data_IF_646318744593
#
_entry.id   IF_646318744593
#
_cell.length_a   1.000
_cell.length_b   1.000
_cell.length_c   1.000
_cell.angle_alpha   90.00
_cell.angle_beta   90.00
_cell.angle_gamma   90.00
#
_symmetry.space_group_name_H-M   'P 1'
#
loop_
_entity.id
_entity.type
_entity.pdbx_description
1 polymer ?
#
# COMPACT_ATOMS: atom_id res chain seq x y z
N UNK A 1 -38.60 9.79 -6.63
CA UNK A 1 -37.32 9.20 -6.80
C UNK A 1 -36.48 10.01 -6.63
N UNK A 2 -35.52 9.90 -5.82
CA UNK A 2 -34.43 10.81 -5.98
C UNK A 2 -33.43 10.39 -7.40
N UNK A 3 -33.12 11.28 -7.78
CA UNK A 3 -32.64 11.23 -9.45
C UNK A 3 -31.32 10.23 -8.90
N UNK A 4 -31.33 9.27 -9.43
CA UNK A 4 -29.72 8.51 -9.84
C UNK A 4 -29.17 9.44 -10.61
N UNK A 5 -28.26 9.77 -10.77
CA UNK A 5 -27.32 10.86 -11.63
C UNK A 5 -26.54 9.33 -12.26
N UNK A 6 -26.32 9.38 -13.40
CA UNK A 6 -25.30 8.04 -13.94
C UNK A 6 -24.53 9.10 -14.50
N UNK A 7 -22.97 8.01 -14.22
CA UNK A 7 -21.83 8.66 -15.26
C UNK A 7 -22.04 8.62 -16.91
N UNK A 8 -21.47 9.02 -17.74
CA UNK A 8 -21.74 8.93 -18.71
C UNK A 8 -20.05 8.13 -19.34
N UNK A 9 -19.98 7.47 -20.80
CA UNK A 9 -19.21 7.17 -21.45
C UNK A 9 -17.67 8.04 -21.68
N UNK A 10 -18.32 9.62 -21.75
CA UNK A 10 -17.13 10.69 -21.69
C UNK A 10 -16.67 10.71 -20.45
N UNK A 11 -18.08 11.34 -19.84
CA UNK A 11 -17.03 11.73 -18.10
C UNK A 11 -16.57 10.55 -17.55
N UNK A 12 -16.60 8.86 -17.66
CA UNK A 12 -15.55 7.93 -17.61
C UNK A 12 -14.59 8.25 -17.90
N UNK A 13 -14.37 8.32 -19.18
CA UNK A 13 -13.20 8.62 -19.91
C UNK A 13 -11.84 9.17 -19.06
N UNK A 14 -12.53 10.21 -19.15
CA UNK A 14 -12.18 11.68 -18.22
C UNK A 14 -11.13 11.55 -16.86
N UNK A 15 -12.52 10.44 -16.08
CA UNK A 15 -11.39 9.95 -15.11
C UNK A 15 -10.21 8.46 -15.55
N UNK A 16 -10.47 7.78 -16.23
CA UNK A 16 -9.88 7.05 -16.54
C UNK A 16 -8.23 7.36 -16.81
N UNK A 17 -8.75 8.61 -17.67
CA UNK A 17 -7.37 9.21 -18.25
C UNK A 17 -6.66 9.98 -17.45
N UNK A 18 -7.71 10.58 -16.31
CA UNK A 18 -6.47 11.65 -15.31
C UNK A 18 -6.29 10.30 -14.29
N UNK A 19 -7.03 9.07 -13.77
CA UNK A 19 -6.18 8.37 -12.57
C UNK A 19 -5.41 7.55 -13.55
N UNK A 20 -4.60 7.04 -14.65
CA UNK A 20 -3.64 6.73 -15.55
C UNK A 20 -2.55 7.82 -15.30
N UNK A 21 -3.03 8.98 -15.53
CA UNK A 21 -1.49 9.97 -15.65
C UNK A 21 -1.34 9.88 -14.21
N UNK A 22 -2.42 10.39 -13.15
CA UNK A 22 -1.88 10.71 -11.90
C UNK A 22 -1.42 9.62 -10.92
N UNK A 23 -1.74 8.56 -11.22
CA UNK A 23 -1.21 7.33 -10.24
C UNK A 23 -0.97 5.92 -11.42
N UNK A 24 -0.96 6.34 -12.57
CA UNK A 24 -0.50 5.11 -12.97
C UNK A 24 -1.74 3.77 -12.96
N UNK A 25 -2.85 4.15 -12.59
CA UNK A 25 -3.72 3.03 -12.53
C UNK A 25 -4.72 2.99 -13.91
N UNK A 26 -4.53 1.52 -14.20
CA UNK A 26 -5.54 1.51 -15.72
C UNK A 26 -6.60 1.03 -15.29
N UNK A 27 -7.79 1.59 -15.57
CA UNK A 27 -9.21 1.23 -15.07
C UNK A 27 -9.80 0.64 -16.43
N UNK A 28 -9.99 -0.44 -16.45
CA UNK A 28 -11.03 -1.45 -17.09
C UNK A 28 -12.46 -0.86 -17.26
N UNK A 29 -13.23 -0.70 -18.68
CA UNK A 29 -14.44 0.19 -18.90
C UNK A 29 -15.28 -0.99 -17.90
N UNK A 30 -15.19 -1.92 -17.77
CA UNK A 30 -16.22 -2.64 -16.69
C UNK A 30 -16.21 -2.08 -15.30
N UNK A 31 -15.24 -1.10 -14.65
CA UNK A 31 -15.78 -0.67 -13.67
C UNK A 31 -16.17 0.55 -13.69
N UNK A 32 -16.87 1.04 -14.50
CA UNK A 32 -17.54 2.58 -14.26
C UNK A 32 -18.79 2.29 -13.36
N UNK A 33 -19.37 1.22 -13.51
CA UNK A 33 -20.42 1.48 -11.92
C UNK A 33 -19.67 2.25 -10.62
N UNK A 34 -18.55 1.36 -10.82
CA UNK A 34 -17.53 1.13 -9.08
C UNK A 34 -17.18 2.45 -9.53
N UNK A 35 -16.67 3.51 -10.07
CA UNK A 35 -16.00 5.13 -10.32
C UNK A 35 -17.38 5.76 -10.08
N UNK A 36 -18.74 5.23 -10.52
CA UNK A 36 -20.20 6.14 -9.99
C UNK A 36 -20.20 6.18 -8.54
N UNK A 37 -20.15 4.65 -7.93
CA UNK A 37 -20.44 4.55 -6.62
C UNK A 37 -19.68 5.57 -5.60
N UNK A 38 -18.35 5.21 -5.58
CA UNK A 38 -17.53 5.79 -4.68
C UNK A 38 -17.82 7.14 -4.65
N UNK A 39 -17.88 7.90 -6.11
CA UNK A 39 -17.74 9.36 -6.05
C UNK A 39 -18.96 9.78 -6.09
N UNK A 40 -19.92 9.27 -6.25
CA UNK A 40 -21.50 9.78 -5.97
C UNK A 40 -22.00 10.35 -4.09
N UNK A 41 -21.28 9.99 -3.04
CA UNK A 41 -21.20 10.84 -2.13
C UNK A 41 -20.76 12.35 -2.01
N UNK A 42 -19.55 12.09 -2.81
CA UNK A 42 -18.64 13.37 -3.20
C UNK A 42 -19.75 14.75 -4.53
N UNK A 43 -20.48 14.26 -5.63
CA UNK A 43 -21.77 14.69 -5.95
C UNK A 43 -22.65 15.58 -4.90
N UNK A 44 -23.15 14.77 -4.07
CA UNK A 44 -23.94 14.80 -3.21
C UNK A 44 -23.76 15.91 -2.14
N UNK A 45 -22.62 16.04 -1.77
CA UNK A 45 -22.02 16.28 -0.81
C UNK A 45 -21.77 18.29 -1.40
N UNK A 46 -20.68 18.02 -2.72
CA UNK A 46 -21.01 19.57 -3.36
C UNK A 46 -22.19 19.88 -3.98
N UNK A 47 -23.72 19.53 -4.03
CA UNK A 47 -25.06 19.56 -4.52
C UNK A 47 -24.46 19.42 -6.00
N UNK A 48 -23.68 19.00 -6.60
CA UNK A 48 -23.56 18.39 -8.51
C UNK A 48 -24.61 17.96 -9.10
N UNK A 49 -24.73 18.10 -9.82
CA UNK A 49 -25.96 17.20 -11.13
C UNK A 49 -25.45 16.27 -11.71
N UNK A 50 -23.87 16.39 -12.02
CA UNK A 50 -22.95 15.84 -13.23
C UNK A 50 -22.01 14.76 -12.21
N UNK A 51 -21.19 13.88 -13.03
CA UNK A 51 -19.99 13.48 -12.92
C UNK A 51 -19.11 14.57 -13.26
N UNK A 52 -19.22 15.07 -15.00
CA UNK A 52 -18.44 16.15 -15.59
C UNK A 52 -18.57 17.55 -14.54
N UNK A 53 -19.25 17.79 -14.07
CA UNK A 53 -19.24 19.11 -13.21
C UNK A 53 -18.08 18.69 -11.98
N UNK A 54 -18.28 17.46 -11.48
CA UNK A 54 -17.75 16.89 -10.53
C UNK A 54 -16.16 17.02 -11.09
N UNK A 55 -15.76 16.33 -12.11
CA UNK A 55 -14.32 16.56 -12.91
C UNK A 55 -13.82 17.73 -12.83
N UNK A 56 -14.28 18.76 -13.42
CA UNK A 56 -14.32 19.74 -13.61
C UNK A 56 -13.82 20.84 -12.06
N UNK A 57 -14.35 20.36 -11.10
CA UNK A 57 -14.78 20.66 -9.86
C UNK A 57 -12.78 20.70 -9.30
N UNK A 58 -12.72 19.13 -9.26
CA UNK A 58 -11.46 18.67 -8.81
C UNK A 58 -9.95 18.98 -9.92
N UNK A 59 -10.11 19.55 -11.29
CA UNK A 59 -9.21 19.57 -12.51
C UNK A 59 -8.72 20.78 -12.26
N UNK A 60 -9.69 21.90 -11.47
CA UNK A 60 -9.72 23.30 -11.86
C UNK A 60 -8.94 23.90 -10.13
N UNK A 61 -8.77 22.71 -9.16
CA UNK A 61 -8.28 23.26 -8.01
C UNK A 61 -9.36 24.00 -7.18
N UNK A 62 -10.50 24.08 -7.35
CA UNK A 62 -11.12 25.06 -6.52
C UNK A 62 -11.77 24.52 -5.67
N UNK A 63 -11.21 23.41 -4.68
CA UNK A 63 -11.78 22.33 -3.56
C UNK A 63 -10.65 22.28 -2.98
N UNK A 64 -9.40 22.87 -2.43
CA UNK A 64 -8.04 22.02 -2.02
C UNK A 64 -8.10 21.09 -1.35
N UNK A 65 -7.14 20.09 -1.97
CA UNK A 65 -7.65 18.87 -1.38
C UNK A 65 -8.35 18.21 -2.19
N UNK A 66 -9.55 18.37 -2.87
CA UNK A 66 -10.30 17.04 -3.11
C UNK A 66 -9.72 16.25 -4.29
N UNK A 67 -8.84 16.87 -5.00
CA UNK A 67 -8.66 15.78 -6.20
C UNK A 67 -7.73 14.55 -5.27
N UNK A 68 -7.18 14.85 -4.46
CA UNK A 68 -6.71 13.66 -3.22
C UNK A 68 -7.93 12.79 -2.62
N UNK A 69 -8.97 13.64 -2.10
CA UNK A 69 -10.15 13.12 -2.31
C UNK A 69 -10.31 12.11 -2.89
N UNK A 70 -10.69 12.26 -3.60
CA UNK A 70 -11.44 11.31 -5.31
C UNK A 70 -10.51 10.56 -5.92
N UNK A 71 -8.94 10.91 -5.32
CA UNK A 71 -8.01 9.50 -5.85
C UNK A 71 -8.02 8.54 -4.65
N UNK A 72 -8.05 8.96 -3.44
CA UNK A 72 -8.60 7.85 -2.15
C UNK A 72 -9.71 7.10 -2.43
N UNK A 73 -10.88 8.05 -2.69
CA UNK A 73 -11.70 6.72 -3.53
C UNK A 73 -11.71 6.25 -4.23
N UNK A 74 -10.85 6.02 -5.42
CA UNK A 74 -10.58 5.34 -6.64
C UNK A 74 -9.81 4.87 -6.74
N UNK A 75 -8.79 4.67 -5.65
CA UNK A 75 -7.66 3.61 -4.87
C UNK A 75 -8.72 1.74 -4.56
N UNK A 76 -8.09 1.34 -4.50
CA UNK A 76 -8.77 0.23 -3.88
C UNK A 76 -7.34 -0.94 -2.91
N UNK A 77 -7.77 -0.61 -1.74
CA UNK A 77 -6.97 -0.82 -0.22
C UNK A 77 -7.61 -2.03 0.61
N UNK A 78 -7.07 -3.36 -0.51
CA UNK A 78 -7.70 -4.27 0.37
C UNK A 78 -6.58 -4.78 0.94
N UNK A 79 -6.25 -4.87 2.22
CA UNK A 79 -5.56 -5.86 3.00
C UNK A 79 -5.37 -6.41 4.24
N UNK A 80 -4.53 -7.25 4.79
CA UNK A 80 -4.88 -7.89 6.19
C UNK A 80 -3.92 -8.36 6.44
N UNK A 81 -3.43 -8.52 8.12
CA UNK A 81 -2.12 -9.01 8.73
C UNK A 81 -1.34 -10.35 8.05
N UNK A 82 -0.39 -11.16 7.76
CA UNK A 82 0.16 -12.14 7.62
C UNK A 82 -0.29 -12.01 5.95
N UNK A 83 -0.96 -11.39 4.93
CA UNK A 83 -1.28 -11.34 3.33
C UNK A 83 0.06 -11.99 2.94
N UNK A 84 -0.62 -13.62 2.33
CA UNK A 84 0.79 -14.76 1.73
C UNK A 84 1.89 -14.66 2.53
N UNK A 85 1.23 -15.43 4.05
CA UNK A 85 2.49 -15.88 4.75
C UNK A 85 4.06 -16.20 4.89
N UNK A 86 3.85 -16.76 3.36
CA UNK A 86 4.85 -17.47 2.89
C UNK A 86 5.95 -17.04 2.54
N UNK A 87 5.61 -15.36 2.64
CA UNK A 87 6.72 -14.33 1.99
C UNK A 87 7.36 -13.78 4.03
N UNK A 88 6.37 -13.98 4.16
CA UNK A 88 7.10 -13.89 5.55
C UNK A 88 7.94 -14.72 6.21
N UNK A 89 7.72 -16.10 6.08
CA UNK A 89 8.33 -17.47 6.33
C UNK A 89 9.99 -17.72 5.56
N UNK A 90 9.65 -16.94 3.80
CA UNK A 90 10.98 -16.65 3.54
C UNK A 90 12.24 -15.67 4.58
N UNK A 91 10.98 -14.59 4.51
CA UNK A 91 12.30 -13.53 5.67
C UNK A 91 12.81 -13.68 6.85
N UNK A 92 11.93 -14.69 7.65
CA UNK A 92 12.79 -15.45 8.89
C UNK A 92 13.72 -16.67 8.74
N UNK A 93 13.29 -17.33 7.51
CA UNK A 93 14.24 -18.33 7.02
C UNK A 93 15.68 -18.54 6.45
N UNK A 94 15.34 -17.30 5.10
CA UNK A 94 16.49 -16.80 4.31
C UNK A 94 17.35 -15.71 4.48
N UNK A 95 16.24 -14.71 4.99
CA UNK A 95 16.62 -12.97 4.63
C UNK A 95 17.47 -12.87 6.29
N UNK A 96 16.68 -12.47 7.43
CA UNK A 96 16.62 -12.30 8.64
C UNK A 96 18.13 -12.32 9.27
N UNK A 97 18.64 -13.89 9.31
CA UNK A 97 19.58 -14.57 9.60
C UNK A 97 20.84 -14.29 9.09
N UNK A 98 20.78 -13.02 8.08
CA UNK A 98 22.57 -12.68 7.30
C UNK A 98 22.17 -11.86 7.67
N UNK A 99 21.63 -10.68 8.74
CA UNK A 99 21.17 -9.41 9.24
C UNK A 99 22.69 -8.98 10.14
N UNK A 100 22.83 -8.10 9.39
CA UNK A 100 24.88 -7.69 9.98
C UNK A 100 24.40 -7.24 11.34
N UNK A 101 25.28 -7.78 12.17
CA UNK A 101 25.17 -7.04 13.26
C UNK A 101 25.45 -5.47 13.87
N UNK A 102 24.10 -4.92 14.38
CA UNK A 102 25.03 -3.28 15.11
C UNK A 102 24.44 -2.31 13.52
N UNK A 103 23.88 -2.96 12.15
CA UNK A 103 23.55 -2.17 11.64
C UNK A 103 22.11 -2.26 11.12
N UNK A 104 21.27 -0.87 10.49
CA UNK A 104 19.97 -1.04 10.82
C UNK A 104 19.55 -1.68 9.66
N UNK A 105 18.46 -3.05 10.38
CA UNK A 105 18.04 -3.54 8.92
C UNK A 105 16.51 -2.62 8.23
N UNK A 106 16.73 -2.22 7.10
CA UNK A 106 15.30 -1.22 6.77
C UNK A 106 14.59 -2.34 5.92
N UNK A 107 13.12 -2.34 6.25
CA UNK A 107 12.19 -2.67 4.87
C UNK A 107 11.46 -1.89 4.58
N UNK A 108 10.98 -1.61 2.96
CA UNK A 108 9.71 -0.97 2.89
C UNK A 108 8.84 -1.77 2.42
N UNK A 109 7.72 -1.46 2.83
CA UNK A 109 6.39 -1.70 2.10
C UNK A 109 6.01 -0.70 1.01
N UNK A 110 5.75 -0.55 -0.29
CA UNK A 110 5.34 0.28 -1.52
C UNK A 110 3.83 -0.06 -1.42
N UNK A 111 3.06 0.66 -0.82
CA UNK A 111 1.77 0.43 -1.44
C UNK A 111 1.22 -0.81 0.07
N UNK A 112 1.11 0.06 1.31
CA UNK A 112 1.25 0.11 2.72
C UNK A 112 -0.57 -0.29 2.52
N UNK A 113 -1.44 0.54 2.46
CA UNK A 113 -2.50 0.39 2.80
C UNK A 113 -2.78 1.21 4.24
N UNK A 114 -4.08 0.33 4.89
CA UNK A 114 -4.34 0.41 6.14
C UNK A 114 -2.34 0.20 7.16
N UNK A 115 -2.23 -0.81 6.89
CA UNK A 115 -0.82 -1.04 7.77
C UNK A 115 -0.72 -1.92 7.91
N UNK A 116 -1.16 -2.85 7.62
CA UNK A 116 -1.32 -4.33 7.86
C UNK A 116 0.29 -5.19 7.40
N UNK A 117 0.26 -4.30 6.16
CA UNK A 117 1.60 -5.30 5.70
C UNK A 117 2.50 -4.94 6.57
N UNK A 118 2.85 -3.35 6.73
CA UNK A 118 3.78 -3.26 7.77
C UNK A 118 4.07 -3.66 8.95
N UNK A 119 3.12 -3.70 9.61
CA UNK A 119 2.89 -3.71 11.48
C UNK A 119 3.37 -5.62 10.95
N UNK A 120 2.80 -6.47 10.26
CA UNK A 120 3.38 -7.50 9.77
C UNK A 120 4.48 -8.08 9.48
N UNK A 121 5.31 -6.48 8.96
CA UNK A 121 6.57 -6.75 8.90
C UNK A 121 7.54 -6.62 10.23
N UNK A 122 7.00 -5.38 10.71
CA UNK A 122 6.89 -5.10 12.22
C UNK A 122 7.71 -6.18 13.19
N UNK A 123 6.23 -6.59 13.53
CA UNK A 123 6.33 -8.13 14.28
C UNK A 123 7.53 -9.26 13.71
N UNK A 124 7.41 -9.55 12.50
CA UNK A 124 8.31 -10.32 12.23
C UNK A 124 9.78 -10.00 12.35
N UNK A 125 10.22 -9.14 11.73
CA UNK A 125 11.51 -8.44 11.87
C UNK A 125 11.90 -8.55 13.99
N UNK A 126 10.77 -7.72 14.71
CA UNK A 126 11.23 -8.08 16.17
C UNK A 126 11.54 -9.22 16.89
N UNK A 127 10.72 -10.67 16.07
CA UNK A 127 10.68 -11.61 16.58
C UNK A 127 11.91 -12.57 16.52
N UNK A 128 12.75 -11.34 14.96
CA UNK A 128 13.89 -12.24 14.51
C UNK A 128 14.98 -12.01 14.53
N UNK A 129 15.39 -10.64 14.83
CA UNK A 129 16.39 -9.56 14.89
C UNK A 129 17.06 -9.42 16.07
N UNK A 130 16.29 -9.71 17.61
CA UNK A 130 16.89 -9.41 18.90
C UNK A 130 17.28 -8.05 19.03
N UNK A 131 18.60 -7.80 19.59
CA UNK A 131 18.92 -6.69 19.35
C UNK A 131 19.27 -6.26 18.30
N UNK A 132 19.42 -6.47 17.03
CA UNK A 132 19.62 -5.83 16.17
C UNK A 132 18.82 -4.80 15.45
N UNK A 133 19.12 -3.21 15.46
CA UNK A 133 18.17 -2.10 15.34
C UNK A 133 18.04 -2.76 13.79
N UNK A 134 16.37 -2.31 13.49
CA UNK A 134 15.41 -2.14 12.16
C UNK A 134 14.35 -1.25 12.39
N UNK A 135 14.09 -0.84 11.30
CA UNK A 135 13.48 -0.01 11.08
C UNK A 135 12.19 -0.77 9.38
N UNK A 136 10.84 -0.10 9.66
CA UNK A 136 10.06 -0.99 8.22
C UNK A 136 9.08 0.84 7.91
N UNK A 137 9.37 1.09 6.73
CA UNK A 137 8.98 2.17 5.88
C UNK A 137 7.62 1.50 5.82
N UNK A 138 6.46 2.09 5.57
CA UNK A 138 5.30 2.04 4.88
C UNK A 138 4.81 2.91 4.12
N UNK A 139 4.47 2.90 2.75
CA UNK A 139 4.22 4.14 2.04
C UNK A 139 3.10 3.82 1.32
N UNK A 140 1.86 4.75 0.74
CA UNK A 140 0.99 4.68 0.14
C UNK A 140 0.52 5.68 -0.88
N UNK A 141 0.24 6.15 -1.65
CA UNK A 141 -0.53 7.25 -2.63
C UNK A 141 -1.98 7.73 -1.98
N UNK A 142 -2.71 6.95 -0.88
CA UNK A 142 -3.64 7.20 -0.20
C UNK A 142 -3.74 8.00 0.85
N UNK A 143 -3.68 9.05 1.21
CA UNK A 143 -3.62 10.01 2.51
C UNK A 143 -4.27 9.44 3.46
N UNK A 144 -5.68 9.07 3.77
CA UNK A 144 -7.03 8.49 4.20
C UNK A 144 -6.04 7.27 4.69
N UNK A 145 -5.74 6.43 4.12
CA UNK A 145 -5.21 5.09 4.59
C UNK A 145 -3.96 5.17 5.58
N UNK A 146 -3.12 5.93 4.95
CA UNK A 146 -1.67 6.37 5.75
C UNK A 146 -2.20 6.83 7.28
N UNK A 147 -3.09 7.85 7.32
CA UNK A 147 -3.97 8.05 8.38
C UNK A 147 -4.31 7.62 9.35
N UNK A 148 -4.84 6.18 8.82
CA UNK A 148 -5.90 5.33 9.50
C UNK A 148 -4.58 4.21 10.05
N UNK A 149 -3.43 3.87 9.27
CA UNK A 149 -1.91 3.23 9.56
C UNK A 149 -1.36 3.70 10.52
N UNK A 150 -1.18 4.99 10.24
CA UNK A 150 -0.39 5.77 11.68
C UNK A 150 -0.98 5.43 12.87
N UNK A 151 -2.59 5.30 13.47
CA UNK A 151 -2.97 5.39 14.45
C UNK A 151 -2.68 3.70 15.32
N UNK A 152 -2.15 2.79 13.81
CA UNK A 152 -2.03 1.54 14.68
C UNK A 152 -3.44 0.67 15.13
N UNK A 153 -4.96 1.20 14.83
CA UNK A 153 -5.64 0.66 15.78
C UNK A 153 -6.87 0.21 14.91
N UNK A 154 -7.25 -0.79 14.84
CA UNK A 154 -7.76 -1.76 14.11
C UNK A 154 -8.97 -2.91 14.54
N UNK A 155 -10.23 -2.86 14.03
CA UNK A 155 -11.10 -3.96 14.32
C UNK A 155 -10.44 -5.20 14.60
N UNK A 156 -11.07 -5.75 15.59
CA UNK A 156 -10.76 -7.74 16.45
C UNK A 156 -10.99 -8.23 15.51
N UNK A 157 -11.87 -8.20 14.26
CA UNK A 157 -12.04 -9.18 12.96
C UNK A 157 -10.95 -9.04 12.22
N UNK A 158 -10.20 -7.93 12.18
CA UNK A 158 -8.61 -7.88 11.07
C UNK A 158 -7.73 -8.94 11.91
N UNK A 159 -7.71 -9.39 12.93
CA UNK A 159 -6.91 -10.61 13.65
C UNK A 159 -7.01 -11.51 13.17
N UNK A 160 -8.12 -12.23 12.33
CA UNK A 160 -8.48 -13.47 11.75
C UNK A 160 -6.95 -14.11 11.15
N UNK A 161 -5.78 -13.68 10.69
CA UNK A 161 -4.84 -14.39 10.08
C UNK A 161 -3.73 -13.43 10.72
N UNK A 162 -3.49 -13.17 11.92
CA UNK A 162 -2.80 -13.00 13.03
C UNK A 162 -2.45 -14.18 13.28
N UNK A 163 -1.25 -14.23 13.41
CA UNK A 163 -0.83 -15.44 14.52
C UNK A 163 -0.85 -15.14 15.96
N UNK A 164 -1.03 -16.12 16.74
CA UNK A 164 -1.73 -15.68 18.20
C UNK A 164 -1.01 -15.30 19.47
N UNK A 165 0.51 -15.82 19.07
CA UNK A 165 1.49 -15.38 20.05
C UNK A 165 1.85 -14.27 19.48
N UNK A 166 1.79 -13.89 18.24
CA UNK A 166 2.22 -12.52 17.89
C UNK A 166 1.17 -11.19 18.62
N UNK A 167 -0.24 -11.73 18.65
CA UNK A 167 -1.70 -11.06 18.85
C UNK A 167 -1.52 -10.59 20.59
N UNK A 168 -1.24 -11.31 21.18
CA UNK A 168 -0.63 -11.34 22.39
C UNK A 168 0.63 -10.37 23.15
N UNK A 169 1.73 -10.31 21.81
CA UNK A 169 2.92 -9.87 22.43
C UNK A 169 2.77 -8.46 21.98
N UNK A 170 2.40 -8.00 21.04
CA UNK A 170 2.36 -7.05 20.18
C UNK A 170 1.12 -6.28 20.18
N UNK A 171 -0.18 -6.64 20.36
CA UNK A 171 -1.56 -5.82 20.44
C UNK A 171 -1.57 -5.84 21.85
N UNK A 172 -2.48 -4.66 21.74
CA UNK A 172 -3.30 -4.26 23.45
C UNK A 172 -4.85 -4.80 22.64
N UNK A 173 -5.50 -5.03 23.57
CA UNK A 173 -7.02 -5.25 23.70
C UNK A 173 -8.19 -4.07 24.20
N UNK A 174 -8.59 -3.41 23.34
CA UNK A 174 -9.46 -2.36 23.69
C UNK A 174 -10.77 -2.36 24.77
N UNK A 175 -11.05 -1.73 25.62
CA UNK A 175 -11.77 -1.89 26.69
C UNK A 175 -12.65 -1.21 26.72
N UNK A 176 -14.03 -0.95 27.45
CA UNK A 176 -14.83 0.08 27.86
C UNK A 176 -15.34 1.05 26.15
N UNK A 177 -15.16 1.83 26.03
CA UNK A 177 -15.31 2.38 24.49
C UNK A 177 -14.31 1.85 23.48
N UNK A 178 -13.42 1.41 23.75
CA UNK A 178 -12.93 0.60 22.66
C UNK A 178 -13.26 -0.81 22.55
N UNK A 179 -13.86 -1.22 23.07
CA UNK A 179 -14.44 -2.62 23.39
C UNK A 179 -14.73 -3.30 21.40
N UNK A 180 -13.90 -4.45 21.13
CA UNK A 180 -13.87 -4.65 20.08
C UNK A 180 -12.90 -4.09 18.77
N UNK A 181 -11.90 -3.44 19.27
CA UNK A 181 -10.67 -2.91 18.50
C UNK A 181 -9.47 -3.38 19.17
N UNK A 182 -8.49 -3.25 18.32
CA UNK A 182 -7.13 -3.38 19.16
C UNK A 182 -6.28 -1.95 18.52
N UNK A 183 -5.35 -2.40 19.64
CA UNK A 183 -4.55 -0.90 19.66
C UNK A 183 -2.65 -1.51 19.21
N UNK A 184 -2.07 -1.54 17.98
CA UNK A 184 -0.72 -1.77 17.91
C UNK A 184 0.37 -1.27 19.57
N UNK A 185 1.23 -2.23 19.88
CA UNK A 185 2.17 -1.88 20.86
C UNK A 185 2.83 -0.63 20.53
N UNK A 186 2.88 0.21 21.37
CA UNK A 186 3.95 1.55 21.29
C UNK A 186 4.62 1.42 20.80
N UNK A 187 6.07 0.40 21.67
CA UNK A 187 7.41 0.11 21.01
C UNK A 187 7.50 -0.34 19.13
N UNK A 188 6.46 -1.07 19.04
CA UNK A 188 6.17 -1.84 17.84
C UNK A 188 6.05 -0.46 16.42
N UNK A 189 5.24 0.45 17.01
CA UNK A 189 4.73 1.48 16.11
C UNK A 189 5.73 2.59 16.30
N UNK A 190 6.42 2.69 17.01
CA UNK A 190 8.14 3.81 17.06
C UNK A 190 8.75 3.35 16.20
N UNK A 191 8.61 2.21 15.12
CA UNK A 191 9.79 1.63 14.34
C UNK A 191 9.31 1.43 12.82
N UNK A 192 8.09 1.80 12.94
CA UNK A 192 7.17 1.93 11.67
C UNK A 192 7.00 3.65 11.39
N UNK A 193 7.79 3.98 10.15
CA UNK A 193 7.43 5.22 10.06
C UNK A 193 6.41 5.25 8.61
N UNK A 194 5.62 6.22 8.46
CA UNK A 194 4.78 6.24 7.21
C UNK A 194 4.46 7.49 6.60
N UNK A 195 4.69 7.30 5.08
CA UNK A 195 4.91 8.42 4.40
C UNK A 195 4.02 8.63 3.14
N UNK A 196 3.67 9.44 2.31
CA UNK A 196 2.47 9.42 1.34
C UNK A 196 4.30 9.16 -0.20
N UNK A 197 3.89 8.28 -0.99
CA UNK A 197 4.25 8.12 -2.04
C UNK A 197 3.31 7.69 -3.08
N UNK A 198 3.42 8.53 -4.33
CA UNK A 198 3.16 8.05 -5.62
C UNK A 198 4.27 7.09 -6.42
N UNK A 199 4.13 6.14 -6.53
CA UNK A 199 4.93 5.15 -7.41
C UNK A 199 5.28 5.18 -8.92
N UNK A 200 3.88 6.23 -9.62
CA UNK A 200 4.27 6.70 -10.71
C UNK A 200 4.86 7.98 -10.62
N UNK A 201 5.75 8.45 -9.89
CA UNK A 201 6.20 9.46 -9.83
C UNK A 201 7.50 9.35 -9.39
N UNK A 202 8.69 10.56 -8.93
CA UNK A 202 10.39 10.55 -8.78
C UNK A 202 9.82 10.27 -7.28
N UNK A 203 10.50 9.01 -6.82
CA UNK A 203 10.20 8.93 -5.78
C UNK A 203 11.41 9.94 -4.48
N UNK A 204 10.73 9.90 -3.60
CA UNK A 204 11.11 10.71 -2.22
C UNK A 204 12.79 9.96 -1.88
N UNK A 205 13.63 10.87 -1.17
CA UNK A 205 14.68 10.43 -0.52
C UNK A 205 14.41 9.27 0.91
N UNK A 206 14.50 8.46 0.43
CA UNK A 206 13.95 7.25 1.72
C UNK A 206 15.15 6.26 2.12
N UNK A 207 15.96 6.08 1.09
CA UNK A 207 17.22 6.00 1.66
C UNK A 207 17.33 4.33 0.61
N UNK A 208 17.98 3.32 1.12
CA UNK A 208 18.56 1.83 0.20
C UNK A 208 17.88 1.28 1.35
N UNK A 209 17.31 -0.10 1.02
CA UNK A 209 16.33 -0.73 2.19
C UNK A 209 16.98 -2.32 1.57
N UNK A 210 17.09 -3.17 2.05
CA UNK A 210 17.40 -4.65 2.24
C UNK A 210 16.41 -5.81 1.76
N UNK A 211 15.34 -4.71 2.13
CA UNK A 211 14.06 -5.43 1.10
C UNK A 211 12.95 -4.97 0.98
N UNK A 212 12.41 -4.98 0.02
CA UNK A 212 11.15 -3.68 -0.80
C UNK A 212 9.82 -5.02 -1.00
N UNK A 213 8.72 -4.51 -0.49
CA UNK A 213 7.32 -5.32 -0.76
C UNK A 213 6.83 -4.55 -1.37
N UNK A 214 6.37 -5.12 -2.49
CA UNK A 214 5.42 -4.28 -3.62
C UNK A 214 4.34 -5.23 -4.03
N UNK A 215 3.52 -5.54 -3.52
CA UNK A 215 2.62 -6.77 -3.04
C UNK A 215 0.98 -5.67 -3.80
N UNK A 216 0.51 -6.96 -4.51
CA UNK A 216 -1.10 -6.56 -4.95
C UNK A 216 -1.16 -5.07 -5.30
N UNK A 217 -0.46 -4.24 -6.00
CA UNK A 217 -0.46 -3.03 -6.42
C UNK A 217 -0.30 -2.83 -8.25
N UNK A 218 0.85 -3.81 -8.53
CA UNK A 218 1.00 -3.89 -10.09
C UNK A 218 -0.27 -4.04 -11.00
N UNK A 219 -1.36 -5.40 -10.29
CA UNK A 219 -2.13 -5.36 -10.83
C UNK A 219 -2.99 -4.63 -11.22
N UNK A 220 -2.82 -3.08 -10.98
CA UNK A 220 -3.42 -1.76 -11.25
C UNK A 220 -2.67 -1.04 -12.48
N UNK A 221 -1.71 -1.76 -13.01
CA UNK A 221 -0.43 -0.99 -13.60
C UNK A 221 -0.58 -1.32 -15.07
N UNK A 222 -0.41 -1.09 -15.89
CA UNK A 222 -0.13 -1.49 -17.26
C UNK A 222 1.32 -2.11 -17.36
N UNK A 223 1.58 -2.53 -18.48
CA UNK A 223 3.29 -3.43 -18.54
C UNK A 223 4.35 -2.03 -18.73
N UNK A 224 4.14 -0.98 -19.37
CA UNK A 224 5.17 -0.10 -19.15
C UNK A 224 5.14 0.82 -17.94
N UNK A 225 4.01 0.98 -17.09
CA UNK A 225 3.67 1.46 -15.63
C UNK A 225 4.58 0.32 -14.74
N UNK A 226 4.31 -0.74 -14.79
CA UNK A 226 5.20 -1.87 -14.11
C UNK A 226 6.82 -2.32 -13.88
N UNK A 227 7.16 -1.57 -15.74
CA UNK A 227 8.42 -1.20 -15.87
C UNK A 227 9.19 -0.18 -15.30
N UNK A 228 8.60 0.71 -15.14
CA UNK A 228 8.77 2.00 -15.28
C UNK A 228 9.19 2.03 -13.25
N UNK A 229 7.72 1.87 -12.65
CA UNK A 229 7.86 1.87 -11.10
C UNK A 229 9.04 0.43 -10.63
N UNK A 230 8.90 -0.38 -11.13
CA UNK A 230 10.32 -1.63 -10.86
C UNK A 230 11.41 -0.87 -10.78
N UNK A 231 12.19 -0.14 -12.41
CA UNK A 231 12.66 0.93 -12.54
C UNK A 231 13.51 1.73 -11.08
N UNK A 232 12.06 2.31 -10.56
CA UNK A 232 12.46 3.65 -10.37
C UNK A 232 12.93 3.11 -8.18
N UNK A 233 12.37 1.91 -7.79
CA UNK A 233 12.11 1.22 -7.21
C UNK A 233 13.56 0.60 -6.60
N UNK A 234 14.31 0.09 -7.76
CA UNK A 234 15.85 -0.25 -8.11
C UNK A 234 17.04 0.13 -7.07
N UNK A 235 16.78 1.60 -7.73
CA UNK A 235 18.27 2.12 -6.73
C UNK A 235 18.06 2.28 -5.18
N UNK A 236 17.04 2.32 -5.10
CA UNK A 236 16.63 2.09 -3.67
C UNK A 236 16.97 0.90 -2.83
N UNK A 237 16.73 -0.26 -3.69
CA UNK A 237 17.30 -1.90 -3.22
C UNK A 237 18.63 -2.23 -3.63
N UNK A 238 18.77 -2.12 -1.58
CA UNK A 238 20.62 -2.55 -2.05
C UNK A 238 20.70 -3.82 -2.70
N UNK A 239 22.50 -3.77 -3.14
CA UNK A 239 23.12 -4.81 -3.83
C UNK A 239 23.01 -6.30 -2.81
N UNK A 240 21.73 -7.72 -3.19
CA UNK A 240 22.05 -8.54 -2.65
C UNK A 240 20.45 -8.33 -1.96
N UNK A 241 19.83 -7.32 -1.81
CA UNK A 241 18.50 -7.26 -1.28
C UNK A 241 17.35 -8.34 -2.17
N UNK A 242 16.02 -7.81 -1.70
CA UNK A 242 15.04 -8.83 -2.08
C UNK A 242 14.31 -7.86 -2.09
N UNK A 243 13.53 -7.94 -3.85
CA UNK A 243 12.11 -7.12 -3.96
C UNK A 243 11.23 -8.13 -4.17
N UNK A 244 9.66 -8.21 -3.32
CA UNK A 244 8.79 -9.41 -2.63
C UNK A 244 7.81 -8.57 -3.83
N UNK A 245 6.87 -9.69 -4.52
CA UNK A 245 5.70 -9.12 -5.21
C UNK A 245 4.65 -10.07 -4.46
N UNK A 246 3.05 -9.70 -5.31
CA UNK A 246 2.14 -10.62 -4.75
C UNK A 246 2.15 -12.07 -5.72
N UNK A 247 1.66 -13.06 -5.19
CA UNK A 247 1.54 -14.34 -6.40
C UNK A 247 1.01 -14.26 -6.91
N UNK A 248 -0.17 -13.53 -7.56
CA UNK A 248 -1.09 -12.95 -9.01
C UNK A 248 -0.02 -12.34 -10.10
N UNK A 249 1.22 -11.54 -9.35
CA UNK A 249 2.07 -10.62 -10.14
C UNK A 249 3.23 -11.39 -11.03
N UNK A 250 3.86 -10.73 -12.05
CA UNK A 250 5.17 -11.17 -12.33
C UNK A 250 5.95 -10.27 -12.90
N UNK A 251 7.09 -10.08 -12.84
CA UNK A 251 8.34 -9.34 -13.45
C UNK A 251 8.66 -9.72 -14.55
N UNK A 252 8.04 -10.45 -15.21
CA UNK A 252 8.39 -11.27 -16.85
C UNK A 252 7.71 -10.09 -17.67
N UNK A 253 9.44 -9.88 -18.61
CA UNK A 253 8.98 -8.12 -19.65
C UNK A 253 8.85 -7.22 -18.62
N UNK A 254 9.59 -7.08 -17.45
CA UNK A 254 9.41 -5.83 -16.60
C UNK A 254 10.70 -5.44 -16.22
N UNK A 255 11.70 -6.14 -15.87
CA UNK A 255 13.11 -6.13 -15.71
C UNK A 255 14.02 -7.31 -15.73
N UNK A 256 15.15 -6.82 -16.31
CA UNK A 256 16.06 -8.24 -16.47
C UNK A 256 17.00 -8.11 -15.67
N UNK A 257 17.37 -7.04 -14.59
CA UNK A 257 18.31 -7.19 -13.28
C UNK A 257 17.96 -8.13 -11.86
N UNK A 258 16.52 -7.91 -11.72
CA UNK A 258 16.87 -9.10 -10.43
C UNK A 258 15.69 -10.66 -11.43
N UNK A 259 16.89 -11.75 -10.30
CA UNK A 259 16.73 -12.81 -9.99
C UNK A 259 16.17 -13.41 -9.83
N UNK A 260 15.13 -14.10 -10.00
CA UNK A 260 13.94 -15.13 -9.39
C UNK A 260 14.31 -15.71 -8.73
N UNK A 261 14.86 -16.25 -7.28
CA UNK A 261 15.13 -16.92 -6.08
C UNK A 261 13.77 -18.19 -5.40
N UNK A 262 12.97 -17.47 -5.39
CA UNK A 262 11.38 -18.32 -5.35
C UNK A 262 10.63 -17.49 -5.67
N UNK A 263 9.37 -18.23 -5.85
CA UNK A 263 7.80 -17.50 -5.88
C UNK A 263 7.70 -16.20 -5.54
N UNK A 264 7.40 -15.52 -6.51
CA UNK A 264 6.89 -14.00 -6.00
C UNK A 264 8.27 -13.21 -5.25
N UNK A 265 9.33 -13.88 -5.15
CA UNK A 265 10.80 -13.18 -4.46
C UNK A 265 11.23 -12.90 -5.62
N UNK A 266 12.37 -11.98 -5.69
CA UNK A 266 13.48 -11.51 -6.34
C UNK A 266 14.74 -10.82 -5.66
N UNK A 267 15.80 -10.95 -6.06
CA UNK A 267 16.67 -10.78 -5.66
C UNK A 267 17.71 -10.10 -6.66
N UNK A 268 18.42 -8.62 -6.23
CA UNK A 268 19.02 -7.69 -6.75
C UNK A 268 20.67 -8.59 -6.78
N UNK A 269 21.48 -8.30 -7.68
CA UNK A 269 22.51 -9.14 -8.12
C UNK A 269 22.82 -8.54 -6.86
#
# INVERSE_FOLDING_TARGET
MPDTVSIDDHEFGQFQTWLYRAAGINLSPTKKALVAGRLFKRLKHYELHSYGEYFKLIMNDQRKGELQVALDLLTTNETYFFREPKHFDFLRQHVLPRAAPGKVFRVWSAASSSGEEPYSLAMTLAESLGSTPWEVVGSDISSQVLAKARTGHYSMERTETLPQPLLAKYCLKGIGRQEGTLLIDKALRSRVNFVQVNLNEALPALGEFEVIFLRNVMIYFDQQTKSQVVARLLPLLKPGGYLIISHSESLHGVNDTLKLVAPSIYRKP
#
